data_IF_123432426738
#
_entry.id   IF_123432426738
#
_cell.length_a   1.000
_cell.length_b   1.000
_cell.length_c   1.000
_cell.angle_alpha   90.00
_cell.angle_beta   90.00
_cell.angle_gamma   90.00
#
_symmetry.space_group_name_H-M   'P 1'
#
loop_
_entity.id
_entity.type
_entity.pdbx_description
1 polymer ?
#
# COMPACT_ATOMS: atom_id res chain seq x y z
N UNK A 1 -29.30 13.55 9.82
CA UNK A 1 -28.95 13.34 10.97
C UNK A 1 -27.72 13.07 10.41
N UNK A 2 -26.14 12.93 11.36
CA UNK A 2 -24.90 12.36 10.65
C UNK A 2 -24.80 10.86 11.09
N UNK A 3 -24.51 9.95 10.43
CA UNK A 3 -25.17 8.35 9.78
C UNK A 3 -23.82 7.59 10.70
N UNK A 4 -24.17 6.93 12.14
CA UNK A 4 -22.97 6.30 12.47
C UNK A 4 -21.46 5.77 11.55
N UNK A 5 -21.73 5.33 10.71
CA UNK A 5 -20.80 4.41 9.95
C UNK A 5 -19.77 6.23 9.30
N UNK A 6 -20.14 7.46 9.37
CA UNK A 6 -19.46 8.45 9.26
C UNK A 6 -18.61 8.60 10.38
N UNK A 7 -19.65 8.95 11.50
CA UNK A 7 -18.87 9.17 12.54
C UNK A 7 -17.03 7.91 12.73
N UNK A 8 -17.84 6.90 12.37
CA UNK A 8 -16.77 6.08 12.28
C UNK A 8 -15.67 5.90 11.63
N UNK A 9 -16.27 5.75 10.31
CA UNK A 9 -15.23 6.49 9.21
C UNK A 9 -14.33 7.68 9.29
N UNK A 10 -14.94 8.80 9.99
CA UNK A 10 -13.65 9.96 10.02
C UNK A 10 -12.76 9.70 11.47
N UNK A 11 -13.36 9.05 12.29
CA UNK A 11 -12.30 8.27 13.03
C UNK A 11 -11.10 7.68 13.18
N UNK A 12 -11.69 6.47 12.29
CA UNK A 12 -10.91 5.69 11.58
C UNK A 12 -9.71 6.53 10.73
N UNK A 13 -10.06 7.43 9.78
CA UNK A 13 -9.19 8.10 9.06
C UNK A 13 -7.77 9.09 10.13
N UNK A 14 -8.65 9.74 11.18
CA UNK A 14 -7.68 10.33 12.28
C UNK A 14 -6.56 8.68 12.60
N UNK A 15 -7.17 8.91 12.69
CA UNK A 15 -6.49 7.30 13.57
C UNK A 15 -5.20 7.17 12.81
N UNK A 16 -5.60 6.67 11.53
CA UNK A 16 -4.89 6.46 10.71
C UNK A 16 -3.68 7.51 10.81
N UNK A 17 -4.30 8.47 10.23
CA UNK A 17 -2.65 10.02 10.27
C UNK A 17 -2.17 9.96 11.73
N UNK A 18 -2.70 9.98 12.82
CA UNK A 18 -2.34 9.63 13.88
C UNK A 18 -0.55 8.88 14.40
N UNK A 19 -1.88 7.26 13.76
CA UNK A 19 -1.03 5.93 14.09
C UNK A 19 0.35 6.31 13.11
N UNK A 20 0.65 6.66 11.89
CA UNK A 20 1.88 7.05 10.97
C UNK A 20 2.73 7.83 11.47
N UNK A 21 2.50 9.23 12.41
CA UNK A 21 3.19 9.89 13.18
C UNK A 21 4.67 9.53 13.48
N UNK A 22 4.62 8.42 14.40
CA UNK A 22 5.98 8.42 14.60
C UNK A 22 6.94 7.51 13.48
N UNK A 23 6.35 6.92 12.97
CA UNK A 23 6.97 6.04 11.88
C UNK A 23 7.47 7.32 10.29
N UNK A 24 6.57 8.63 9.92
CA UNK A 24 7.11 9.84 9.61
C UNK A 24 8.63 10.59 10.29
N UNK A 25 8.13 10.84 11.82
CA UNK A 25 9.56 11.16 12.26
C UNK A 25 10.58 9.92 12.28
N UNK A 26 10.47 9.05 12.68
CA UNK A 26 11.83 8.23 12.56
C UNK A 26 12.19 8.13 11.11
N UNK A 27 11.24 7.99 10.23
CA UNK A 27 12.10 7.88 8.60
C UNK A 27 12.25 9.08 8.27
N UNK A 28 12.25 10.99 8.43
CA UNK A 28 12.82 11.72 8.35
C UNK A 28 14.03 12.04 9.32
N UNK A 29 14.25 11.09 10.55
CA UNK A 29 15.40 11.12 11.43
C UNK A 29 16.03 10.53 10.74
N UNK A 30 16.18 9.58 9.49
CA UNK A 30 17.09 8.50 9.28
C UNK A 30 17.03 7.28 10.02
N UNK A 31 16.37 7.34 11.07
CA UNK A 31 16.27 6.00 11.89
C UNK A 31 15.86 4.56 11.13
N UNK A 32 14.39 4.68 10.62
CA UNK A 32 13.70 4.30 9.39
C UNK A 32 14.59 4.67 8.22
N UNK A 33 14.91 3.70 7.17
CA UNK A 33 14.89 3.87 5.48
C UNK A 33 13.73 3.53 4.79
N UNK A 34 12.52 4.03 4.67
CA UNK A 34 12.19 3.22 3.75
C UNK A 34 12.01 3.20 2.92
N UNK A 35 11.69 1.78 2.03
CA UNK A 35 12.22 1.17 0.50
C UNK A 35 11.13 1.88 -0.32
N UNK A 36 11.56 2.55 -1.54
CA UNK A 36 11.00 3.44 -2.45
C UNK A 36 9.66 2.60 -3.02
N UNK A 37 10.07 1.34 -3.42
CA UNK A 37 9.27 0.49 -3.97
C UNK A 37 7.84 -0.26 -3.51
N UNK A 38 8.41 -0.76 -2.41
CA UNK A 38 7.58 -0.77 -0.87
C UNK A 38 6.32 0.08 -1.10
N UNK A 39 6.78 1.48 -0.69
CA UNK A 39 5.80 2.58 -0.96
C UNK A 39 4.96 2.64 -2.25
N UNK A 40 5.48 2.22 -3.25
CA UNK A 40 4.99 2.76 -4.36
C UNK A 40 4.30 1.94 -4.80
N UNK A 41 4.44 0.47 -4.21
CA UNK A 41 3.33 -0.84 -4.81
C UNK A 41 1.99 -0.77 -3.79
N UNK A 42 2.33 -0.10 -2.79
CA UNK A 42 1.51 0.42 -1.37
C UNK A 42 0.33 1.25 -1.94
N UNK A 43 1.13 2.58 -2.20
CA UNK A 43 0.42 3.80 -3.02
C UNK A 43 -0.59 3.23 -3.77
N UNK A 44 0.06 2.69 -4.78
CA UNK A 44 -0.63 2.25 -6.34
C UNK A 44 -1.98 1.17 -5.52
N UNK A 45 -1.79 0.19 -5.34
CA UNK A 45 -2.49 -0.11 -4.83
C UNK A 45 -3.72 -0.14 -3.71
N UNK A 46 -3.50 1.00 -2.69
CA UNK A 46 -4.22 1.57 -2.06
C UNK A 46 -5.26 2.94 -2.81
N UNK A 47 -4.82 3.33 -3.86
CA UNK A 47 -5.62 4.20 -4.81
C UNK A 47 -6.65 3.42 -5.65
N UNK A 48 -6.34 2.19 -6.09
CA UNK A 48 -7.03 0.93 -6.48
C UNK A 48 -8.34 0.63 -6.14
N UNK A 49 -7.79 0.31 -4.31
CA UNK A 49 -8.63 -0.14 -4.28
C UNK A 49 -9.76 0.86 -3.44
N UNK A 50 -9.36 2.28 -3.30
CA UNK A 50 -10.13 3.43 -3.13
C UNK A 50 -10.83 3.22 -4.28
N UNK A 51 -10.94 3.38 -5.37
CA UNK A 51 -11.91 3.36 -6.65
C UNK A 51 -12.49 2.09 -6.90
N UNK A 52 -12.06 1.17 -6.52
CA UNK A 52 -13.04 -0.12 -6.43
C UNK A 52 -14.53 -0.25 -5.28
N UNK A 53 -13.97 0.62 -3.94
CA UNK A 53 -14.44 0.72 -2.89
C UNK A 53 -15.74 2.47 -3.36
N UNK A 54 -14.95 3.03 -4.11
CA UNK A 54 -16.48 4.08 -4.49
C UNK A 54 -17.18 3.43 -5.73
N UNK A 55 -17.09 2.65 -6.10
CA UNK A 55 -17.72 2.01 -7.48
C UNK A 55 -18.48 1.11 -6.46
N UNK A 56 -18.00 0.28 -5.47
CA UNK A 56 -18.90 -0.42 -4.56
C UNK A 56 -20.43 0.13 -3.88
N UNK A 57 -20.54 1.68 -3.39
CA UNK A 57 -21.00 2.35 -2.73
C UNK A 57 -20.15 2.14 -1.61
N UNK A 58 -18.80 1.77 -1.25
CA UNK A 58 -18.49 1.56 0.51
C UNK A 58 -18.37 2.73 1.18
N UNK A 59 -19.10 3.93 0.83
CA UNK A 59 -19.33 4.64 1.68
C UNK A 59 -17.94 5.37 2.70
N UNK A 60 -18.17 5.50 3.68
CA UNK A 60 -16.96 6.51 4.60
C UNK A 60 -16.08 5.94 4.93
N UNK A 61 -16.17 4.68 4.62
CA UNK A 61 -15.13 3.75 5.34
C UNK A 61 -14.29 3.79 3.67
N UNK A 62 -14.08 3.73 2.83
CA UNK A 62 -13.28 3.66 1.45
C UNK A 62 -12.45 5.22 1.82
N UNK A 63 -12.74 6.45 2.54
CA UNK A 63 -12.23 7.33 2.80
C UNK A 63 -10.30 6.77 4.02
N UNK A 64 -10.74 5.86 4.46
CA UNK A 64 -9.67 5.20 5.36
C UNK A 64 -8.93 4.70 4.21
N UNK A 65 -9.09 4.40 3.29
CA UNK A 65 -8.29 3.59 2.53
C UNK A 65 -7.75 4.51 1.50
N UNK A 66 -8.38 5.88 1.16
CA UNK A 66 -7.49 7.08 0.56
C UNK A 66 -6.40 7.24 1.33
N UNK A 67 -6.54 7.23 2.73
CA UNK A 67 -5.51 8.09 3.82
C UNK A 67 -4.41 7.31 3.73
N UNK A 68 -4.64 5.66 3.78
CA UNK A 68 -3.52 4.78 3.37
C UNK A 68 -2.69 4.98 2.21
N UNK A 69 -3.72 5.50 1.16
CA UNK A 69 -2.85 5.64 -0.31
C UNK A 69 -2.08 7.08 -0.04
N UNK A 70 -2.70 8.30 0.84
CA UNK A 70 -1.90 9.39 0.64
C UNK A 70 -0.59 8.93 1.88
N UNK A 71 -0.39 8.43 2.70
CA UNK A 71 0.51 8.60 3.51
C UNK A 71 1.47 7.48 2.95
N UNK A 72 1.34 7.03 2.38
CA UNK A 72 1.53 6.13 1.36
C UNK A 72 2.91 6.50 0.03
N UNK A 73 1.96 7.46 -0.21
CA UNK A 73 3.08 8.57 -0.94
C UNK A 73 3.71 9.56 -0.52
N UNK A 74 3.58 10.23 0.84
CA UNK A 74 4.31 10.51 1.37
C UNK A 74 5.51 10.02 1.84
N UNK A 75 5.42 8.91 2.45
CA UNK A 75 6.81 7.98 2.87
C UNK A 75 7.14 7.36 1.65
N UNK A 76 6.88 7.61 0.32
CA UNK A 76 7.65 7.24 -1.22
C UNK A 76 8.34 8.45 -1.11
N UNK A 77 8.09 9.71 -1.33
CA UNK A 77 8.74 10.61 -1.58
C UNK A 77 9.57 10.84 -0.43
N UNK A 78 9.70 10.64 0.73
CA UNK A 78 10.72 9.93 1.50
C UNK A 78 11.27 9.21 1.50
N UNK A 79 11.11 7.95 0.72
CA UNK A 79 12.09 6.92 0.29
C UNK A 79 12.53 7.39 -0.77
N UNK A 80 12.39 8.24 -1.86
CA UNK A 80 13.15 8.34 -2.71
C UNK A 80 14.70 9.47 -2.17
N UNK A 81 14.27 9.97 -1.72
CA UNK A 81 15.36 10.74 -0.98
C UNK A 81 16.43 9.47 -0.06
N UNK A 82 16.37 8.32 -0.16
CA UNK A 82 17.19 7.31 0.81
C UNK A 82 18.22 6.61 -1.02
N UNK A 83 18.61 6.33 -0.48
CA UNK A 83 20.12 5.73 -1.33
C UNK A 83 19.93 4.35 -1.80
N UNK A 84 19.65 4.05 -1.36
CA UNK A 84 19.16 2.28 -1.75
C UNK A 84 17.90 2.23 -2.93
N UNK A 85 18.57 2.35 -3.86
CA UNK A 85 17.81 2.49 -5.70
C UNK A 85 18.00 1.04 -5.91
N UNK A 86 18.09 0.16 -5.46
CA UNK A 86 17.78 -1.79 -5.93
C UNK A 86 16.36 -1.79 -6.25
N UNK A 87 16.71 -0.96 -7.77
CA UNK A 87 15.08 -1.82 -8.52
C UNK A 87 15.69 -3.40 -8.91
N UNK A 88 14.75 -4.13 -8.63
CA UNK A 88 14.97 -5.45 -8.74
C UNK A 88 14.05 -6.08 -10.17
N UNK A 89 14.02 -7.01 -10.86
CA UNK A 89 13.07 -7.77 -11.65
C UNK A 89 11.92 -8.01 -10.97
N UNK A 90 11.51 -8.13 -9.61
CA UNK A 90 10.48 -8.39 -9.44
C UNK A 90 9.59 -7.15 -8.74
N UNK A 91 10.31 -6.00 -9.01
CA UNK A 91 9.40 -4.95 -8.83
C UNK A 91 8.51 -4.71 -10.43
N UNK A 92 9.33 -5.39 -11.22
CA UNK A 92 8.39 -4.92 -12.59
C UNK A 92 7.47 -6.05 -12.77
N UNK A 93 7.40 -7.27 -12.06
CA UNK A 93 6.29 -8.14 -11.73
C UNK A 93 4.92 -7.68 -11.05
N UNK A 94 5.30 -6.72 -9.61
CA UNK A 94 4.46 -6.36 -8.83
C UNK A 94 3.64 -5.21 -9.27
N UNK A 95 4.51 -4.36 -10.52
CA UNK A 95 3.82 -2.88 -11.50
C UNK A 95 3.03 -3.69 -12.20
N UNK A 96 3.04 -4.43 -12.96
CA UNK A 96 2.39 -5.63 -14.02
C UNK A 96 1.24 -6.78 -13.35
N UNK A 97 1.30 -6.51 -12.13
CA UNK A 97 0.52 -7.27 -11.14
C UNK A 97 -0.48 -6.47 -10.58
N UNK A 98 -0.52 -5.25 -10.06
CA UNK A 98 -1.09 -4.21 -9.77
C UNK A 98 -1.57 -3.56 -11.05
N UNK A 99 -1.04 -3.34 -12.44
CA UNK A 99 -1.92 -2.89 -13.76
C UNK A 99 -2.86 -4.20 -14.06
N UNK A 100 -2.55 -5.16 -14.30
CA UNK A 100 -3.23 -6.47 -14.41
C UNK A 100 -4.60 -6.51 -13.81
N UNK A 101 -4.23 -6.57 -12.55
CA UNK A 101 -5.17 -7.47 -11.08
C UNK A 101 -6.43 -6.05 -11.56
N UNK A 102 -6.05 -5.05 -11.50
CA UNK A 102 -6.74 -3.70 -12.49
C UNK A 102 -7.51 -4.04 -13.59
N UNK A 103 -7.06 -4.59 -14.59
CA UNK A 103 -8.18 -4.89 -15.58
C UNK A 103 -8.89 -5.80 -15.53
N UNK A 104 -8.38 -6.90 -14.62
CA UNK A 104 -9.55 -8.32 -14.47
C UNK A 104 -10.40 -7.96 -13.28
N UNK A 105 -10.28 -6.57 -12.66
CA UNK A 105 -10.99 -6.51 -11.55
C UNK A 105 -12.28 -5.75 -12.17
N UNK A 106 -11.83 -4.65 -13.22
CA UNK A 106 -12.63 -4.11 -13.60
C UNK A 106 -13.46 -4.54 -14.62
N UNK A 107 -13.53 -6.01 -14.91
CA UNK A 107 -13.99 -6.75 -16.26
C UNK A 107 -14.56 -7.61 -15.59
N UNK A 108 -14.44 -7.87 -13.93
CA UNK A 108 -15.75 -9.38 -13.39
C UNK A 108 -16.67 -8.36 -12.46
N UNK A 109 -17.86 -8.75 -12.98
CA UNK A 109 -19.19 -7.99 -12.36
C UNK A 109 -19.54 -8.81 -10.88
N UNK A 110 -18.31 -8.99 -10.27
CA UNK A 110 -18.89 -9.70 -8.61
C UNK A 110 -18.75 -8.67 -7.33
N UNK A 111 -19.35 -9.02 -6.39
CA UNK A 111 -19.64 -7.87 -5.29
C UNK A 111 -18.59 -7.79 -4.29
N UNK A 112 -17.27 -8.34 -4.35
CA UNK A 112 -16.87 -9.05 -3.44
C UNK A 112 -15.28 -9.30 -3.95
N UNK A 113 -15.32 -8.59 -5.48
CA UNK A 113 -13.53 -7.77 -5.96
C UNK A 113 -12.62 -7.06 -4.77
N UNK A 114 -13.62 -6.68 -3.74
CA UNK A 114 -12.82 -5.95 -3.25
C UNK A 114 -11.84 -6.32 -2.05
N UNK A 115 -12.23 -7.65 -2.00
CA UNK A 115 -12.04 -8.29 -0.97
C UNK A 115 -11.01 -9.02 -1.39
N UNK A 116 -11.25 -9.68 -2.32
CA UNK A 116 -9.85 -10.80 -3.07
C UNK A 116 -8.19 -9.76 -3.43
N UNK A 117 -8.93 -8.56 -3.98
CA UNK A 117 -7.95 -8.31 -4.10
C UNK A 117 -7.12 -7.69 -2.88
N UNK A 118 -7.78 -7.00 -2.03
CA UNK A 118 -6.87 -6.69 -0.48
C UNK A 118 -5.88 -8.02 -0.24
N UNK A 119 -6.55 -8.89 -0.49
CA UNK A 119 -5.82 -10.31 0.30
C UNK A 119 -4.56 -10.36 -1.12
N UNK A 120 -5.10 -10.21 -2.19
CA UNK A 120 -3.81 -10.66 -2.96
C UNK A 120 -2.70 -9.83 -2.88
N UNK A 121 -3.04 -8.40 -2.97
CA UNK A 121 -1.82 -6.98 -2.23
C UNK A 121 -1.34 -7.12 -1.19
N UNK A 122 -1.71 -7.55 0.16
CA UNK A 122 -1.53 -8.14 1.54
C UNK A 122 0.11 -9.21 0.77
N UNK A 123 -0.61 -10.63 0.11
CA UNK A 123 0.63 -11.46 0.11
C UNK A 123 1.63 -10.79 -1.09
N UNK A 124 1.29 -9.98 -2.02
CA UNK A 124 2.21 -9.23 -3.05
C UNK A 124 3.37 -8.20 -2.28
N UNK A 125 2.94 -7.33 -1.11
CA UNK A 125 3.72 -6.43 -0.40
C UNK A 125 4.68 -7.39 0.66
N UNK A 126 4.03 -8.93 1.25
CA UNK A 126 4.90 -10.07 2.12
C UNK A 126 5.96 -10.57 1.04
N UNK A 127 5.47 -10.41 -0.15
CA UNK A 127 6.44 -11.30 -1.04
C UNK A 127 7.88 -10.23 -0.95
N UNK A 128 7.34 -9.16 -1.21
CA UNK A 128 8.98 -7.82 -1.35
C UNK A 128 9.30 -7.59 -0.26
N UNK A 129 9.11 -7.72 0.82
CA UNK A 129 9.27 -7.89 2.09
C UNK A 129 10.26 -9.21 2.33
N UNK A 130 9.65 -10.16 2.22
CA UNK A 130 10.52 -11.33 2.48
C UNK A 130 11.38 -11.40 1.71
N UNK A 131 11.60 -11.34 0.73
CA UNK A 131 12.81 -11.34 -0.72
C UNK A 131 14.13 -10.71 0.49
N UNK A 132 13.59 -9.49 0.33
CA UNK A 132 14.84 -8.71 0.74
C UNK A 132 15.38 -9.15 1.80
N UNK A 133 14.48 -9.63 3.11
CA UNK A 133 14.89 -9.34 4.34
C UNK A 133 15.25 -10.92 4.63
N UNK A 134 15.32 -12.15 4.17
CA UNK A 134 15.58 -13.21 4.21
C UNK A 134 16.06 -13.90 3.49
N UNK A 135 15.64 -13.54 1.97
CA UNK A 135 16.56 -14.34 0.56
C UNK A 135 18.06 -13.68 0.62
N UNK A 136 18.07 -12.51 0.15
CA UNK A 136 19.17 -11.50 0.13
C UNK A 136 20.08 -11.79 0.92
N UNK A 137 20.28 -11.73 2.03
CA UNK A 137 21.30 -11.68 3.24
C UNK A 137 21.46 -13.74 2.92
N UNK A 138 20.57 -14.41 2.76
CA UNK A 138 21.46 -16.01 2.57
C UNK A 138 22.06 -15.83 1.43
N UNK A 139 21.68 -15.19 0.42
CA UNK A 139 22.07 -15.14 -1.38
C UNK A 139 23.50 -15.16 -1.19
N UNK A 140 23.70 -13.37 -0.46
CA UNK A 140 24.74 -12.92 -0.15
C UNK A 140 25.84 -13.59 0.55
N UNK A 141 25.44 -14.60 1.34
CA UNK A 141 26.48 -15.58 2.10
C UNK A 141 26.83 -16.68 1.69
N UNK A 142 25.97 -16.98 0.58
CA UNK A 142 26.28 -17.96 -0.46
C UNK A 142 27.65 -18.01 -1.76
N UNK A 143 27.43 -16.75 -2.19
CA UNK A 143 28.20 -16.38 -2.96
C UNK A 143 28.89 -15.46 -2.80
#
# INVERSE_FOLDING_TARGET
MIDYKTILGTIAVLMVFIGYIPYLRDSIKGKTKPHMLSWFVGMTISFIAFGLQMQDGAGPGAFVTLSAAIISAVILVLAIKNEDKDITKIDFVALLLSGGGVGVLASSKRPNNFYSFRYISRNLKFLTYSEKKLVRPILRNVV
#
